data_IF_291937616704
#
_entry.id   IF_291937616704
#
_cell.length_a   1.000
_cell.length_b   1.000
_cell.length_c   1.000
_cell.angle_alpha   90.00
_cell.angle_beta   90.00
_cell.angle_gamma   90.00
#
_symmetry.space_group_name_H-M   'P 1'
#
loop_
_entity.id
_entity.type
_entity.pdbx_description
1 polymer ?
#
# COMPACT_ATOMS: atom_id res chain seq x y z
N UNK A 1 13.89 2.73 0.11
CA UNK A 1 15.39 2.69 1.11
C UNK A 1 16.15 3.71 0.80
N UNK A 2 16.16 3.97 -0.82
CA UNK A 2 16.97 4.73 -1.38
C UNK A 2 16.94 6.29 -0.87
N UNK A 3 15.66 6.69 -0.71
CA UNK A 3 15.24 7.93 -0.71
C UNK A 3 15.22 8.30 0.99
N UNK A 4 14.70 7.20 1.63
CA UNK A 4 15.00 7.68 2.83
C UNK A 4 16.21 7.84 3.69
N UNK A 5 17.69 6.83 3.33
CA UNK A 5 18.66 6.41 4.15
C UNK A 5 19.84 7.24 3.05
N UNK A 6 19.32 6.76 1.34
CA UNK A 6 20.59 7.14 0.51
C UNK A 6 20.91 8.38 -0.08
N UNK A 7 19.88 9.55 0.64
CA UNK A 7 19.33 11.03 0.20
C UNK A 7 18.74 11.01 -1.77
N UNK A 8 18.72 9.77 -1.98
CA UNK A 8 17.95 10.12 -3.26
C UNK A 8 16.68 10.77 -3.09
N UNK A 9 16.22 11.65 -4.16
CA UNK A 9 15.35 12.86 -3.86
C UNK A 9 14.12 12.24 -4.87
N UNK A 10 13.81 11.42 -5.53
CA UNK A 10 12.81 11.05 -6.50
C UNK A 10 12.84 9.33 -6.27
N UNK A 11 11.90 8.78 -7.09
CA UNK A 11 11.68 6.97 -7.24
C UNK A 11 12.22 7.15 -8.57
N UNK A 12 13.06 5.80 -8.61
CA UNK A 12 13.33 5.05 -9.84
C UNK A 12 12.14 4.76 -10.73
N UNK A 13 11.65 4.66 -11.88
CA UNK A 13 10.88 4.38 -13.10
C UNK A 13 10.57 2.62 -12.49
N UNK A 14 11.77 2.51 -12.30
CA UNK A 14 11.94 1.04 -12.23
C UNK A 14 10.87 0.15 -11.18
N UNK A 15 11.38 1.32 -9.60
CA UNK A 15 10.80 0.78 -9.01
C UNK A 15 9.28 1.18 -8.88
N UNK A 16 9.01 1.60 -9.06
CA UNK A 16 7.21 2.18 -9.15
C UNK A 16 6.25 1.10 -10.47
N UNK A 17 7.29 0.89 -11.19
CA UNK A 17 7.16 -0.31 -11.87
C UNK A 17 6.52 -1.75 -11.76
N UNK A 18 7.66 -1.96 -10.69
CA UNK A 18 7.42 -3.03 -9.53
C UNK A 18 5.85 -3.68 -8.76
N UNK A 19 5.94 -1.79 -7.89
CA UNK A 19 4.40 -1.69 -7.55
C UNK A 19 3.25 -1.70 -8.55
N UNK A 20 3.73 -1.28 -9.70
CA UNK A 20 2.52 -1.62 -10.52
C UNK A 20 2.26 -2.96 -10.78
N UNK A 21 3.24 -3.52 -10.71
CA UNK A 21 3.22 -5.20 -11.11
C UNK A 21 2.87 -6.02 -9.91
N UNK A 22 3.11 -5.45 -8.78
CA UNK A 22 2.09 -6.31 -7.96
C UNK A 22 1.00 -5.76 -7.49
N UNK A 23 0.35 -4.40 -7.60
CA UNK A 23 -0.95 -4.23 -7.82
C UNK A 23 -1.75 -4.93 -9.09
N UNK A 24 -1.34 -5.38 -10.13
CA UNK A 24 -1.69 -6.13 -11.10
C UNK A 24 -1.76 -7.72 -10.58
N UNK A 25 -1.07 -8.10 -9.89
CA UNK A 25 -1.10 -9.41 -9.17
C UNK A 25 -2.10 -9.59 -8.35
N UNK A 26 -1.98 -8.42 -7.43
CA UNK A 26 -3.16 -9.19 -6.25
C UNK A 26 -4.87 -8.77 -6.93
N UNK A 27 -4.93 -7.84 -7.67
CA UNK A 27 -6.30 -7.33 -8.31
C UNK A 27 -6.62 -8.85 -9.25
N UNK A 28 -5.87 -9.70 -9.49
CA UNK A 28 -6.05 -10.83 -10.14
C UNK A 28 -6.14 -11.86 -9.61
N UNK A 29 -5.42 -11.54 -8.04
CA UNK A 29 -6.19 -12.65 -6.88
C UNK A 29 -6.75 -12.93 -6.48
N UNK A 30 -7.86 -11.80 -5.92
CA UNK A 30 -9.17 -11.66 -5.44
C UNK A 30 -9.98 -12.69 -5.80
N UNK A 31 -10.52 -13.75 -5.23
CA UNK A 31 -11.09 -14.51 -5.42
C UNK A 31 -12.42 -14.41 -4.75
N UNK A 32 -12.83 -13.04 -3.80
CA UNK A 32 -13.64 -12.93 -3.04
C UNK A 32 -13.48 -11.41 -2.39
N UNK A 33 -13.95 -11.38 -1.05
CA UNK A 33 -14.23 -9.97 -0.56
C UNK A 33 -12.73 -9.80 0.37
N UNK A 34 -12.11 -10.58 0.79
CA UNK A 34 -10.57 -10.69 1.14
C UNK A 34 -9.54 -11.25 0.69
N UNK A 35 -8.34 -11.84 1.07
CA UNK A 35 -7.29 -11.81 0.11
C UNK A 35 -7.41 -13.47 0.24
N UNK A 36 -7.96 -13.98 1.25
CA UNK A 36 -8.14 -15.44 1.37
C UNK A 36 -9.22 -16.57 1.87
N UNK A 37 -10.48 -15.73 0.84
CA UNK A 37 -11.88 -16.31 0.89
C UNK A 37 -13.12 -14.85 1.32
N UNK A 38 -13.76 -15.87 2.46
CA UNK A 38 -15.05 -14.50 2.67
C UNK A 38 -14.64 -13.66 4.04
N UNK A 39 -14.12 -14.24 4.84
CA UNK A 39 -13.72 -13.87 6.44
C UNK A 39 -12.10 -12.77 6.06
N UNK A 40 -11.89 -12.12 6.51
CA UNK A 40 -10.58 -11.39 7.27
C UNK A 40 -9.54 -12.31 7.76
N UNK A 41 -7.84 -12.55 7.02
CA UNK A 41 -7.01 -13.63 8.13
C UNK A 41 -5.87 -12.49 7.85
N UNK A 42 -4.67 -13.33 8.39
CA UNK A 42 -3.65 -13.03 8.59
C UNK A 42 -3.03 -12.17 7.00
N UNK A 43 -3.44 -12.86 5.98
CA UNK A 43 -2.78 -12.89 4.69
C UNK A 43 -3.29 -10.93 4.34
N UNK A 44 -4.52 -10.33 5.01
CA UNK A 44 -5.18 -9.47 4.81
C UNK A 44 -4.43 -8.19 5.84
N UNK A 45 -3.69 -8.60 6.75
CA UNK A 45 -3.51 -8.15 7.70
C UNK A 45 -1.92 -7.89 7.58
N UNK A 46 -1.19 -8.95 6.63
CA UNK A 46 0.13 -8.64 6.44
C UNK A 46 0.48 -8.10 4.83
N UNK A 47 -1.13 -7.97 4.20
CA UNK A 47 -0.62 -7.26 3.03
C UNK A 47 -0.92 -5.95 2.73
N UNK A 48 -2.07 -5.61 3.95
CA UNK A 48 -2.30 -4.40 3.77
C UNK A 48 -1.22 -3.44 4.68
N UNK A 49 -0.62 -3.67 5.59
CA UNK A 49 0.57 -2.61 5.98
C UNK A 49 1.78 -2.29 4.48
N UNK A 50 1.86 -3.88 4.05
CA UNK A 50 2.77 -2.98 2.66
C UNK A 50 2.06 -2.26 1.63
N UNK A 51 0.80 -2.85 1.48
CA UNK A 51 0.23 -1.95 0.41
C UNK A 51 -0.33 -0.50 0.41
N UNK A 52 -0.33 -0.08 2.14
CA UNK A 52 -0.58 1.27 2.49
C UNK A 52 0.92 2.12 2.32
N UNK A 53 1.58 1.47 2.64
CA UNK A 53 3.40 1.96 2.54
C UNK A 53 3.03 2.21 0.65
N UNK A 54 3.04 1.07 -0.13
CA UNK A 54 3.07 1.51 -1.19
C UNK A 54 1.90 2.79 -1.94
N UNK A 55 1.10 2.15 -0.88
CA UNK A 55 -0.29 3.45 -1.86
C UNK A 55 0.36 5.02 -1.40
N UNK A 56 0.93 5.14 -0.60
CA UNK A 56 1.91 6.14 -0.36
C UNK A 56 3.45 6.99 -1.34
N UNK A 57 3.56 6.25 -1.81
CA UNK A 57 4.39 6.14 -3.07
C UNK A 57 3.68 6.62 -4.20
N UNK A 58 3.52 5.20 -4.72
CA UNK A 58 2.29 5.55 -6.01
C UNK A 58 0.92 5.01 -6.00
N UNK A 59 -0.09 5.65 -5.79
CA UNK A 59 -1.77 6.26 -5.22
C UNK A 59 -2.54 4.94 -6.36
N UNK A 60 -3.23 3.84 -5.22
CA UNK A 60 -3.86 2.91 -6.52
C UNK A 60 -5.08 3.64 -6.98
N UNK A 61 -4.68 3.17 -8.41
CA UNK A 61 -5.79 3.30 -9.58
C UNK A 61 -7.10 3.15 -9.30
N UNK A 62 -7.85 3.76 -8.38
CA UNK A 62 -8.97 2.72 -8.66
C UNK A 62 -9.79 2.39 -9.64
N UNK A 63 -9.81 2.89 -10.85
CA UNK A 63 -10.23 2.78 -12.20
C UNK A 63 -9.35 1.33 -12.93
N UNK A 64 -7.88 1.30 -13.09
CA UNK A 64 -7.49 0.14 -13.15
C UNK A 64 -7.34 -1.24 -12.02
N UNK A 65 -7.99 -0.45 -10.52
CA UNK A 65 -7.23 -1.54 -9.95
C UNK A 65 -8.92 -1.58 -8.57
N UNK A 66 -10.07 -1.85 -8.98
CA UNK A 66 -10.85 -1.66 -8.39
C UNK A 66 -10.99 -2.51 -7.06
N UNK A 67 -10.93 -3.84 -7.91
CA UNK A 67 -10.72 -4.87 -6.21
C UNK A 67 -10.17 -4.49 -5.34
N UNK A 68 -8.97 -3.99 -5.46
CA UNK A 68 -7.49 -3.72 -5.17
C UNK A 68 -8.21 -2.50 -3.95
N UNK A 69 -8.59 -1.35 -4.55
CA UNK A 69 -9.17 -0.43 -4.33
C UNK A 69 -10.15 -0.31 -3.26
N UNK A 70 -11.21 -1.39 -3.53
CA UNK A 70 -12.60 -1.72 -2.49
C UNK A 70 -11.62 -2.46 -0.99
N UNK A 71 -10.85 -3.72 -1.27
CA UNK A 71 -10.40 -4.28 -0.52
C UNK A 71 -9.32 -3.31 0.73
N UNK A 72 -8.68 -2.51 0.20
CA UNK A 72 -7.92 -1.58 0.75
C UNK A 72 -8.84 -0.84 1.74
N UNK A 73 -9.84 -0.08 0.96
CA UNK A 73 -10.77 0.88 1.71
C UNK A 73 -11.69 0.09 2.99
N UNK A 74 -12.10 -1.44 2.82
CA UNK A 74 -12.26 -2.03 3.92
C UNK A 74 -11.48 -2.45 5.12
N UNK A 75 -9.94 -2.87 4.46
CA UNK A 75 -8.94 -3.06 5.74
C UNK A 75 -8.62 -1.38 5.77
N UNK A 76 -8.83 -0.50 5.76
CA UNK A 76 -8.42 0.99 6.41
C UNK A 76 -10.06 1.18 7.11
N UNK A 77 -10.70 0.75 6.95
CA UNK A 77 -11.98 0.80 8.64
C UNK A 77 -12.03 -0.27 9.89
N UNK A 78 -11.03 -0.92 9.45
CA UNK A 78 -10.77 -1.90 10.57
C UNK A 78 -9.84 -1.44 11.85
N UNK A 79 -10.39 -2.33 13.32
CA UNK A 79 -9.81 -1.84 14.45
C UNK A 79 -8.02 -1.60 14.35
N UNK A 80 -7.73 -2.97 13.79
CA UNK A 80 -6.07 -3.07 13.92
C UNK A 80 -5.83 -2.49 13.01
N UNK A 81 -6.11 -1.94 12.08
CA UNK A 81 -5.40 -0.93 10.94
C UNK A 81 -5.36 0.65 11.34
N UNK A 82 -6.61 1.08 11.84
CA UNK A 82 -6.62 2.59 12.51
C UNK A 82 -6.12 2.28 13.74
N UNK A 83 -5.83 1.21 14.92
CA UNK A 83 -4.56 1.28 16.17
C UNK A 83 -3.13 0.99 16.07
N UNK A 84 -3.43 0.23 15.01
CA UNK A 84 -1.37 -0.61 14.65
C UNK A 84 -1.04 0.37 13.33
N UNK A 85 -1.60 0.05 12.00
CA UNK A 85 -0.96 0.66 11.02
C UNK A 85 -1.01 2.34 10.26
N UNK A 86 -2.25 2.61 10.55
CA UNK A 86 -2.65 4.24 10.24
C UNK A 86 -1.56 5.06 10.71
N UNK A 87 -1.07 5.42 12.09
CA UNK A 87 -0.18 5.98 12.56
C UNK A 87 1.31 5.73 11.87
N UNK A 88 1.25 4.30 11.61
CA UNK A 88 3.25 4.63 10.68
C UNK A 88 3.41 4.98 9.19
N UNK A 89 1.72 4.84 8.76
CA UNK A 89 1.65 5.33 7.31
C UNK A 89 1.53 6.69 7.53
N UNK A 90 0.75 7.30 8.49
CA UNK A 90 1.08 8.77 8.69
C UNK A 90 2.67 9.12 8.45
N UNK A 91 3.62 8.75 9.65
CA UNK A 91 4.33 9.05 10.05
C UNK A 91 5.76 8.48 8.74
N UNK A 92 5.23 7.15 7.96
CA UNK A 92 5.95 7.05 6.34
C UNK A 92 5.66 8.34 5.70
N UNK A 93 4.53 8.94 5.42
CA UNK A 93 4.31 10.01 4.60
C UNK A 93 5.18 11.30 4.95
N UNK A 94 5.03 11.71 6.40
CA UNK A 94 5.84 12.90 6.58
C UNK A 94 7.41 12.09 6.24
N UNK A 95 7.69 11.94 6.22
CA UNK A 95 9.26 11.30 6.01
C UNK A 95 9.58 11.83 4.54
N UNK A 96 8.78 10.99 4.20
CA UNK A 96 8.76 10.77 2.14
C UNK A 96 8.72 12.29 2.08
N UNK A 97 8.09 13.27 2.53
CA UNK A 97 7.45 14.55 1.80
C UNK A 97 8.94 15.59 2.40
N UNK A 98 9.40 15.29 3.60
CA UNK A 98 11.04 16.03 4.01
C UNK A 98 11.59 15.22 2.98
N UNK A 99 11.72 13.99 2.83
CA UNK A 99 13.39 13.38 1.93
C UNK A 99 13.18 14.23 -0.01
N UNK A 100 12.14 13.74 0.17
CA UNK A 100 11.28 14.57 -1.15
C UNK A 100 11.15 15.68 -2.02
N UNK A 101 10.82 16.71 -0.93
CA UNK A 101 10.98 18.20 -1.11
C UNK A 101 12.10 18.96 -0.50
N UNK A 102 12.99 18.21 -0.03
CA UNK A 102 14.48 18.82 0.30
C UNK A 102 15.32 18.94 -0.43
#
# INVERSE_FOLDING_TARGET
>A
VPILYNGEKSFKQENLDKIKEGYDFIEKFFSGPWLAGESITLADICCVSNISSLNEILPIDKALYPKLSAWFEKCSKQDFYIKRNLPGVQEFRELLKVKIVS
#
